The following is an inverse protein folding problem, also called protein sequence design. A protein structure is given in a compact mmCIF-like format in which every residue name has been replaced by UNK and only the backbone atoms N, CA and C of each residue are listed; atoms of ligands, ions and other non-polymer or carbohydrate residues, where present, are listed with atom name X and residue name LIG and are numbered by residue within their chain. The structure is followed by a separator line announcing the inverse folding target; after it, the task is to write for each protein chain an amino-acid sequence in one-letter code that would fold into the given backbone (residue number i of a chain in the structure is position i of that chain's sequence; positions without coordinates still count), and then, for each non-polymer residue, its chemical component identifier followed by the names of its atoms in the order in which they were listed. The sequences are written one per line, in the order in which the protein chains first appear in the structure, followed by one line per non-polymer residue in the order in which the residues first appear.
data_IF_140796431419
#
_entry.id   IF_140796431419
#
_cell.length_a   1.000
_cell.length_b   1.000
_cell.length_c   1.000
_cell.angle_alpha   90.00
_cell.angle_beta   90.00
_cell.angle_gamma   90.00
#
_symmetry.space_group_name_H-M   'P 1'
#
loop_
_entity.id
_entity.type
_entity.pdbx_description
1 polymer ?
#
# COMPACT_ATOMS: atom_id res chain seq x y z
N UNK A 1 -23.37 -14.27 -1.82
CA UNK A 1 -24.01 -14.60 -3.34
C UNK A 1 -23.16 -13.93 -4.42
N UNK A 2 -22.65 -14.14 -5.72
CA UNK A 2 -21.62 -13.58 -6.40
C UNK A 2 -21.34 -13.95 -7.17
N UNK A 3 -20.43 -13.39 -8.68
CA UNK A 3 -20.55 -14.07 -9.94
C UNK A 3 -18.84 -14.63 -9.96
N UNK A 4 -18.82 -16.01 -10.47
CA UNK A 4 -17.22 -16.14 -10.60
C UNK A 4 -16.80 -15.37 -11.92
N UNK A 5 -15.23 -16.08 -12.09
CA UNK A 5 -14.88 -15.79 -13.38
C UNK A 5 -15.37 -15.61 -14.29
N UNK A 6 -15.47 -17.38 -14.62
CA UNK A 6 -16.11 -17.81 -16.01
C UNK A 6 -17.45 -17.52 -16.26
N UNK A 7 -18.33 -17.16 -15.10
CA UNK A 7 -20.00 -16.19 -15.17
C UNK A 7 -19.90 -14.94 -15.85
N UNK A 8 -18.73 -13.98 -15.68
CA UNK A 8 -18.20 -12.70 -15.58
C UNK A 8 -17.75 -12.74 -17.17
N UNK A 9 -17.20 -13.52 -17.36
CA UNK A 9 -16.63 -13.50 -18.80
C UNK A 9 -17.48 -14.25 -19.72
N UNK A 10 -18.62 -15.08 -19.27
CA UNK A 10 -19.83 -15.25 -19.96
C UNK A 10 -20.94 -14.46 -20.03
N UNK A 11 -21.16 -13.88 -19.43
CA UNK A 11 -22.58 -13.28 -19.11
C UNK A 11 -22.08 -11.87 -19.35
N UNK A 12 -20.84 -11.44 -19.42
CA UNK A 12 -20.48 -9.42 -19.17
C UNK A 12 -19.61 -9.32 -20.37
N UNK A 13 -19.63 -10.44 -21.00
CA UNK A 13 -18.54 -9.97 -22.11
C UNK A 13 -18.54 -8.72 -22.69
N UNK A 14 -19.95 -8.45 -23.93
CA UNK A 14 -20.51 -6.97 -24.07
C UNK A 14 -20.41 -6.47 -23.34
N UNK A 15 -20.18 -6.24 -22.26
CA UNK A 15 -20.20 -5.20 -21.59
C UNK A 15 -18.87 -4.79 -21.17
N UNK A 16 -17.89 -5.81 -21.03
CA UNK A 16 -16.29 -5.69 -20.96
C UNK A 16 -15.92 -5.00 -22.31
N UNK A 17 -16.48 -5.51 -23.24
CA UNK A 17 -16.06 -5.01 -24.66
C UNK A 17 -16.37 -3.54 -24.67
N UNK A 18 -17.67 -3.19 -24.22
CA UNK A 18 -18.43 -2.12 -24.47
C UNK A 18 -17.07 -1.14 -23.32
N UNK A 19 -17.12 -0.90 -22.08
CA UNK A 19 -16.49 -0.62 -21.42
C UNK A 19 -15.04 -0.47 -21.71
N UNK A 20 -14.32 -1.26 -22.16
CA UNK A 20 -13.13 -1.45 -22.74
C UNK A 20 -12.48 -0.28 -23.69
N UNK A 21 -13.59 -0.48 -24.73
CA UNK A 21 -13.72 0.64 -25.89
C UNK A 21 -13.92 2.43 -25.42
N UNK A 22 -14.51 2.56 -24.26
CA UNK A 22 -14.99 3.78 -23.60
C UNK A 22 -13.75 4.20 -23.14
N UNK A 23 -13.24 3.22 -22.25
CA UNK A 23 -11.81 3.74 -21.18
C UNK A 23 -10.26 4.05 -22.43
N UNK A 24 -10.48 2.92 -23.79
CA UNK A 24 -9.36 3.07 -24.67
C UNK A 24 -8.86 2.07 -23.86
N UNK A 25 -8.96 0.75 -23.48
CA UNK A 25 -8.46 -0.06 -23.02
C UNK A 25 -8.49 -1.12 -23.73
N UNK A 26 -7.31 -2.49 -23.44
CA UNK A 26 -8.11 -3.55 -23.80
C UNK A 26 -8.98 -4.74 -22.83
N UNK A 27 -9.29 -5.36 -23.28
CA UNK A 27 -10.62 -6.51 -22.49
C UNK A 27 -9.98 -6.96 -21.96
N UNK A 28 -8.82 -7.61 -21.94
CA UNK A 28 -8.04 -8.48 -20.84
C UNK A 28 -7.63 -7.61 -20.24
N UNK A 29 -7.05 -7.01 -20.22
CA UNK A 29 -6.69 -5.70 -18.97
C UNK A 29 -7.61 -5.15 -18.59
N UNK A 30 -8.66 -4.83 -19.00
CA UNK A 30 -10.15 -4.68 -18.20
C UNK A 30 -10.31 -5.79 -16.97
N UNK A 31 -10.48 -6.72 -17.81
CA UNK A 31 -11.19 -7.75 -16.77
C UNK A 31 -9.94 -8.15 -15.99
N UNK A 32 -8.42 -7.94 -16.23
CA UNK A 32 -7.75 -8.05 -14.86
C UNK A 32 -8.12 -6.90 -13.93
N UNK A 33 -8.16 -5.94 -14.04
CA UNK A 33 -8.53 -4.51 -13.70
C UNK A 33 -9.86 -5.15 -12.68
N UNK A 34 -10.87 -4.99 -13.05
CA UNK A 34 -12.11 -5.40 -12.81
C UNK A 34 -11.94 -7.11 -11.40
N UNK A 35 -10.93 -7.50 -12.03
CA UNK A 35 -10.88 -8.44 -10.47
C UNK A 35 -10.12 -8.02 -9.46
N UNK A 36 -9.15 -7.27 -9.36
CA UNK A 36 -8.47 -7.07 -8.83
C UNK A 36 -9.36 -6.15 -7.94
N UNK A 37 -10.74 -5.19 -8.40
CA UNK A 37 -11.22 -4.27 -7.59
C UNK A 37 -12.27 -4.72 -6.87
N UNK A 38 -13.12 -5.46 -7.77
CA UNK A 38 -14.24 -6.32 -7.16
C UNK A 38 -14.57 -7.52 -6.95
N UNK A 39 -13.74 -8.45 -7.56
CA UNK A 39 -13.14 -9.79 -6.87
C UNK A 39 -13.01 -10.31 -5.70
N UNK A 40 -12.88 -11.36 -5.63
CA UNK A 40 -11.75 -11.98 -4.03
C UNK A 40 -12.53 -12.20 -2.97
N UNK A 41 -13.33 -11.69 -3.01
CA UNK A 41 -14.73 -12.48 -1.96
C UNK A 41 -14.71 -13.71 -1.78
N UNK A 42 -14.45 -14.74 -0.47
CA UNK A 42 -14.66 -16.25 -0.19
C UNK A 42 -15.61 -16.50 0.71
N UNK A 43 -16.31 -17.42 0.65
CA UNK A 43 -17.56 -17.73 1.46
C UNK A 43 -17.18 -18.67 2.06
N UNK A 44 -15.88 -19.94 1.39
CA UNK A 44 -16.18 -21.31 1.89
C UNK A 44 -14.69 -21.84 2.29
N UNK A 45 -15.19 -22.18 3.22
CA UNK A 45 -13.77 -23.08 4.11
C UNK A 45 -12.64 -23.24 2.90
N UNK A 46 -12.85 -24.04 2.11
CA UNK A 46 -11.24 -24.69 0.96
C UNK A 46 -10.89 -23.27 0.97
N UNK A 47 -11.18 -22.21 0.45
CA UNK A 47 -10.78 -20.87 0.32
C UNK A 47 -10.30 -20.98 -0.97
N UNK A 48 -11.34 -21.55 -1.93
CA UNK A 48 -10.56 -21.56 -3.20
C UNK A 48 -11.61 -21.11 -4.27
N UNK A 49 -13.51 -21.08 -3.87
CA UNK A 49 -14.11 -20.37 -4.59
C UNK A 49 -13.92 -18.75 -4.42
N UNK A 50 -13.41 -17.87 -5.42
CA UNK A 50 -13.38 -16.52 -5.49
C UNK A 50 -14.63 -16.03 -6.12
N UNK A 51 -15.88 -14.80 -5.22
CA UNK A 51 -16.51 -14.52 -6.00
C UNK A 51 -16.44 -12.59 -6.42
N UNK A 52 -17.11 -11.95 -7.45
CA UNK A 52 -16.99 -10.88 -7.71
C UNK A 52 -18.56 -10.28 -7.08
N UNK A 53 -18.12 -8.90 -6.51
CA UNK A 53 -19.34 -8.51 -5.52
C UNK A 53 -20.13 -7.88 -6.43
N UNK A 54 -21.70 -8.15 -6.95
CA UNK A 54 -22.66 -7.90 -7.52
C UNK A 54 -23.03 -6.71 -8.06
N UNK A 55 -23.05 -6.04 -6.98
CA UNK A 55 -23.42 -4.63 -6.59
C UNK A 55 -22.13 -3.76 -7.62
N UNK A 56 -21.41 -4.13 -6.98
CA UNK A 56 -19.80 -3.25 -7.30
C UNK A 56 -19.61 -3.14 -9.19
N UNK A 57 -19.79 -4.68 -9.25
CA UNK A 57 -19.32 -5.08 -10.71
C UNK A 57 -20.80 -4.41 -11.65
N UNK A 58 -22.11 -3.89 -11.28
CA UNK A 58 -23.04 -3.11 -11.81
C UNK A 58 -23.05 -2.12 -12.22
N UNK A 59 -22.23 -1.48 -10.86
CA UNK A 59 -21.97 -0.29 -11.16
C UNK A 59 -21.47 0.39 -11.73
N UNK A 60 -19.92 -0.70 -11.87
CA UNK A 60 -18.90 -0.44 -12.59
C UNK A 60 -19.55 -0.47 -14.46
N UNK A 61 -19.96 -0.92 -14.83
CA UNK A 61 -20.76 -1.08 -16.03
C UNK A 61 -21.75 -0.24 -16.60
N UNK A 62 -22.28 0.41 -15.26
CA UNK A 62 -23.43 1.53 -15.63
C UNK A 62 -22.91 3.06 -16.21
N UNK A 63 -21.65 3.03 -15.98
CA UNK A 63 -21.10 4.19 -15.78
C UNK A 63 -19.37 3.47 -15.72
N UNK A 64 -18.71 3.49 -17.03
CA UNK A 64 -17.14 3.11 -17.14
C UNK A 64 -16.39 4.06 -17.38
N UNK A 65 -16.79 5.09 -17.11
CA UNK A 65 -16.20 6.78 -17.41
C UNK A 65 -16.05 6.98 -15.92
N UNK A 66 -16.33 6.67 -15.21
CA UNK A 66 -16.17 6.98 -13.71
C UNK A 66 -15.19 6.55 -13.08
N UNK A 67 -14.34 5.31 -13.78
CA UNK A 67 -13.54 4.37 -13.61
C UNK A 67 -13.16 3.98 -12.22
N UNK A 68 -12.72 2.99 -11.60
CA UNK A 68 -13.10 1.85 -10.37
C UNK A 68 -13.19 2.69 -9.25
N UNK A 69 -14.36 2.98 -8.74
CA UNK A 69 -14.60 3.31 -7.67
C UNK A 69 -15.07 2.10 -6.15
N UNK A 70 -15.02 2.36 -5.16
CA UNK A 70 -15.51 1.43 -3.84
C UNK A 70 -16.73 1.78 -3.89
N UNK A 71 -17.52 1.14 -4.94
CA UNK A 71 -19.14 1.19 -5.22
C UNK A 71 -19.97 0.03 -3.79
N UNK A 72 -18.66 -0.34 -2.89
CA UNK A 72 -19.10 -1.51 -1.96
C UNK A 72 -19.88 -0.67 -0.72
N UNK A 73 -19.28 0.46 -0.66
CA UNK A 73 -19.35 1.13 0.58
C UNK A 73 -21.23 2.08 0.06
N UNK A 74 -20.93 2.47 -0.84
CA UNK A 74 -22.25 2.85 -2.12
C UNK A 74 -23.39 2.31 -1.52
N UNK A 75 -23.26 0.39 -1.92
CA UNK A 75 -24.66 -0.50 -1.32
C UNK A 75 -24.91 -0.49 -0.47
N UNK A 76 -23.95 -0.94 1.01
CA UNK A 76 -23.96 -1.31 1.59
C UNK A 76 -24.65 -0.19 3.10
N UNK A 77 -24.25 0.96 2.49
CA UNK A 77 -24.70 2.06 3.20
C UNK A 77 -23.95 2.36 4.47
N UNK A 78 -23.11 3.57 4.54
CA UNK A 78 -22.20 2.85 5.71
C UNK A 78 -22.91 2.50 7.03
N UNK A 79 -22.68 1.04 7.47
CA UNK A 79 -23.05 0.76 8.41
C UNK A 79 -22.67 1.82 10.17
N UNK A 80 -23.72 2.78 10.27
CA UNK A 80 -22.88 3.56 11.16
C UNK A 80 -22.73 2.63 12.67
N UNK A 81 -23.36 1.78 13.34
CA UNK A 81 -23.28 1.15 14.06
C UNK A 81 -21.79 0.55 14.07
N UNK A 82 -21.25 -0.23 13.07
CA UNK A 82 -19.70 -0.55 12.44
C UNK A 82 -18.86 0.42 12.58
N UNK A 83 -19.36 1.56 12.10
CA UNK A 83 -18.53 2.32 12.00
C UNK A 83 -17.85 2.78 13.50
N UNK A 84 -19.01 3.41 14.01
CA UNK A 84 -18.65 3.41 15.83
C UNK A 84 -18.35 2.58 16.53
N UNK A 85 -18.29 1.16 16.12
CA UNK A 85 -17.96 -0.13 17.06
C UNK A 85 -16.11 0.35 16.66
N UNK A 86 -16.19 0.22 15.43
CA UNK A 86 -14.76 -0.09 14.85
C UNK A 86 -13.90 1.48 15.53
N UNK A 87 -14.33 2.45 15.39
CA UNK A 87 -13.94 3.71 16.25
C UNK A 87 -13.12 3.47 17.65
N UNK A 88 -14.04 2.64 18.37
CA UNK A 88 -13.35 2.93 19.62
C UNK A 88 -12.55 1.40 19.73
N UNK A 89 -12.30 0.75 19.08
CA UNK A 89 -11.74 -0.63 19.06
C UNK A 89 -10.55 -0.85 17.83
N UNK A 90 -10.90 -0.76 16.62
CA UNK A 90 -9.61 -1.43 15.71
C UNK A 90 -9.20 0.01 14.78
N UNK A 91 -10.31 0.95 14.57
CA UNK A 91 -9.95 2.38 13.51
C UNK A 91 -8.55 2.65 14.06
N UNK A 92 -8.46 2.64 15.40
CA UNK A 92 -7.43 4.07 16.23
C UNK A 92 -6.23 4.00 15.71
N UNK A 93 -5.46 2.61 15.60
CA UNK A 93 -4.20 2.30 15.35
C UNK A 93 -4.16 1.94 13.88
N UNK A 94 -3.45 2.62 12.85
CA UNK A 94 -3.13 2.18 11.43
C UNK A 94 -1.96 0.85 11.37
N UNK A 95 -1.31 0.61 12.53
CA UNK A 95 -0.91 -1.25 12.42
C UNK A 95 -1.80 -1.90 12.31
N UNK A 96 -3.12 -2.06 12.49
CA UNK A 96 -4.17 -2.99 12.54
C UNK A 96 -4.52 -3.25 11.52
N UNK A 97 -4.36 -1.91 10.10
CA UNK A 97 -5.04 -2.03 8.81
C UNK A 97 -3.75 -3.00 8.23
N UNK A 98 -2.22 -2.71 8.33
CA UNK A 98 -1.47 -3.81 7.75
C UNK A 98 -0.62 -4.83 8.47
N UNK A 99 -1.18 -5.00 9.39
CA UNK A 99 -1.39 -6.46 10.45
C UNK A 99 -2.16 -7.97 9.63
N UNK A 100 -1.36 -8.65 9.26
CA UNK A 100 -1.55 -10.17 8.99
C UNK A 100 -2.81 -10.20 10.60
N UNK A 101 -4.02 -10.85 9.35
CA UNK A 101 -5.42 -10.91 10.34
C UNK A 101 -5.41 -12.74 10.17
N UNK A 102 -5.74 -13.10 11.32
CA UNK A 102 -6.56 -14.75 11.45
C UNK A 102 -7.44 -14.55 12.31
N UNK A 103 -8.41 -16.11 12.53
CA UNK A 103 -9.26 -15.83 13.24
C UNK A 103 -9.43 -17.58 13.03
N UNK A 104 -10.04 -18.33 14.44
CA UNK A 104 -9.85 -19.55 14.41
C UNK A 104 -11.44 -19.98 13.78
N UNK A 105 -11.56 -21.20 13.13
CA UNK A 105 -12.53 -21.97 12.75
C UNK A 105 -14.32 -21.52 14.05
N UNK A 106 -13.53 -21.86 15.04
CA UNK A 106 -14.45 -21.67 16.04
C UNK A 106 -15.40 -20.13 16.59
N UNK A 107 -14.01 -19.50 16.71
CA UNK A 107 -14.30 -17.93 16.92
C UNK A 107 -15.38 -17.49 15.24
N UNK A 108 -15.25 -17.83 13.80
CA UNK A 108 -15.62 -17.65 13.22
C UNK A 108 -17.55 -18.20 13.21
N UNK A 109 -17.93 -19.70 13.38
CA UNK A 109 -18.85 -19.72 13.61
C UNK A 109 -19.58 -19.88 14.89
N UNK A 110 -18.80 -19.30 15.97
CA UNK A 110 -19.32 -19.45 17.26
C UNK A 110 -19.68 -17.91 17.93
N UNK A 111 -19.88 -17.47 17.10
CA UNK A 111 -20.30 -15.89 17.49
C UNK A 111 -21.37 -15.31 16.85
N UNK A 112 -22.71 -15.71 18.02
CA UNK A 112 -23.97 -16.06 18.27
C UNK A 112 -24.54 -14.73 18.79
N UNK A 113 -23.67 -14.15 19.54
CA UNK A 113 -23.71 -13.02 20.24
C UNK A 113 -22.56 -11.70 19.47
N UNK A 114 -22.89 -10.56 19.48
CA UNK A 114 -21.99 -9.72 18.57
C UNK A 114 -20.86 -8.94 20.02
N UNK A 115 -21.87 -8.65 21.10
CA UNK A 115 -20.65 -9.01 21.90
C UNK A 115 -19.13 -9.63 22.37
N UNK A 116 -19.65 -10.96 21.58
CA UNK A 116 -18.34 -12.18 21.88
C UNK A 116 -17.32 -12.06 20.13
N UNK A 117 -18.41 -11.36 19.63
CA UNK A 117 -16.96 -11.11 17.91
C UNK A 117 -16.00 -10.76 18.88
N UNK A 118 -14.61 -11.59 17.73
CA UNK A 118 -13.21 -10.33 17.76
C UNK A 118 -13.05 -9.01 16.23
N UNK A 119 -12.96 -8.08 16.61
CA UNK A 119 -12.69 -7.46 15.42
C UNK A 119 -12.81 -7.91 14.48
N UNK A 120 -11.35 -9.12 14.11
CA UNK A 120 -11.60 -9.61 12.68
C UNK A 120 -12.72 -10.22 12.65
N UNK A 121 -13.44 -11.02 13.53
CA UNK A 121 -14.61 -11.68 13.38
C UNK A 121 -15.86 -11.03 12.85
N UNK A 122 -16.29 -9.82 13.25
CA UNK A 122 -16.89 -8.60 12.61
C UNK A 122 -16.81 -8.44 11.74
N UNK A 123 -15.57 -8.32 11.01
CA UNK A 123 -15.08 -7.48 9.46
C UNK A 123 -15.38 -8.79 9.00
N UNK A 124 -14.79 -10.46 9.18
CA UNK A 124 -15.37 -11.16 8.41
C UNK A 124 -16.54 -11.53 8.17
N UNK A 125 -17.41 -11.27 8.82
CA UNK A 125 -18.84 -11.64 8.53
C UNK A 125 -19.74 -10.36 8.02
N UNK A 126 -18.91 -9.12 8.33
CA UNK A 126 -19.62 -8.08 7.44
C UNK A 126 -19.26 -7.56 5.83
N UNK A 127 -18.24 -8.85 5.55
CA UNK A 127 -17.69 -8.54 4.15
C UNK A 127 -16.61 -7.95 3.52
N UNK A 128 -15.86 -7.16 5.19
CA UNK A 128 -15.28 -6.47 4.70
C UNK A 128 -13.56 -6.95 4.82
N UNK A 129 -13.44 -8.59 5.88
CA UNK A 129 -12.21 -9.31 5.55
C UNK A 129 -13.25 -10.41 4.59
N UNK A 130 -12.34 -11.15 4.14
CA UNK A 130 -12.77 -12.61 3.20
C UNK A 130 -11.56 -13.68 3.86
N UNK A 131 -11.83 -14.53 3.39
CA UNK A 131 -10.80 -16.14 3.81
C UNK A 131 -9.81 -15.67 2.22
N UNK A 132 -8.59 -15.73 2.99
CA UNK A 132 -7.37 -15.96 2.13
C UNK A 132 -7.09 -17.54 1.87
N UNK A 133 -6.48 -18.48 3.22
CA UNK A 133 -6.30 -19.63 3.09
C UNK A 133 -6.70 -19.75 4.43
N UNK A 134 -6.68 -21.19 4.67
CA UNK A 134 -6.49 -22.42 5.72
C UNK A 134 -5.85 -22.75 6.02
N UNK A 135 -5.21 -23.46 7.26
CA UNK A 135 -4.03 -24.07 7.92
C UNK A 135 -4.63 -24.38 9.25
N UNK A 136 -4.64 -26.03 9.23
CA UNK A 136 -5.92 -26.35 10.26
C UNK A 136 -6.81 -25.42 10.96
N UNK A 137 -6.78 -25.31 12.28
CA UNK A 137 -8.27 -25.04 12.54
C UNK A 137 -8.03 -22.99 12.54
N UNK A 138 -6.69 -22.75 11.84
CA UNK A 138 -6.39 -21.52 11.80
C UNK A 138 -7.17 -20.76 9.97
N UNK A 139 -7.99 -19.65 10.05
CA UNK A 139 -8.25 -19.00 9.07
C UNK A 139 -7.40 -17.59 8.65
N UNK A 140 -6.61 -17.56 7.93
CA UNK A 140 -6.11 -16.15 7.45
C UNK A 140 -6.75 -15.41 6.50
N UNK A 141 -7.37 -14.08 6.92
CA UNK A 141 -8.32 -13.13 6.26
C UNK A 141 -7.21 -11.80 5.80
N UNK A 142 -7.88 -11.27 4.70
CA UNK A 142 -7.70 -10.32 4.43
C UNK A 142 -8.78 -9.95 3.59
N UNK A 143 -8.08 -8.07 3.21
CA UNK A 143 -9.27 -7.40 2.65
C UNK A 143 -9.37 -8.29 1.34
N UNK A 144 -10.87 -8.21 0.57
CA UNK A 144 -10.69 -9.16 -0.56
C UNK A 144 -10.21 -8.47 -1.83
N UNK A 145 -10.80 -7.20 -2.18
CA UNK A 145 -9.74 -6.68 -2.82
C UNK A 145 -9.61 -5.30 -2.95
N UNK A 146 -9.24 -4.21 -3.87
CA UNK A 146 -8.60 -2.62 -3.45
C UNK A 146 -9.55 -1.94 -3.39
N UNK A 147 -10.92 -2.38 -3.71
CA UNK A 147 -12.02 -0.95 -3.39
C UNK A 147 -12.25 -1.41 -2.14
N UNK A 148 -12.35 -2.49 -1.40
CA UNK A 148 -12.86 -2.23 -0.47
C UNK A 148 -11.22 -2.45 0.84
N UNK A 149 -10.31 -2.71 0.77
CA UNK A 149 -8.99 -1.91 1.23
C UNK A 149 -9.07 -0.77 1.12
N UNK A 150 -8.48 -0.05 0.00
CA UNK A 150 -9.17 1.58 -0.23
C UNK A 150 -9.87 1.84 0.82
N UNK A 151 -11.37 1.70 0.67
CA UNK A 151 -12.80 2.35 1.69
C UNK A 151 -12.44 1.80 3.14
N UNK A 152 -11.64 1.13 3.48
CA UNK A 152 -10.74 0.52 4.64
C UNK A 152 -9.98 1.74 5.37
N UNK A 153 -8.92 1.76 4.34
CA UNK A 153 -8.13 3.23 4.65
C UNK A 153 -8.93 4.66 4.72
N UNK A 154 -9.80 5.01 4.07
CA UNK A 154 -10.38 5.93 4.08
C UNK A 154 -10.96 5.92 5.50
N UNK A 155 -11.66 4.96 5.86
CA UNK A 155 -12.04 4.69 7.40
C UNK A 155 -11.16 5.27 8.55
N UNK A 156 -9.66 4.39 8.69
CA UNK A 156 -8.56 4.70 9.17
C UNK A 156 -8.13 5.71 9.08
N UNK A 157 -8.08 6.65 8.05
CA UNK A 157 -7.59 7.99 7.81
C UNK A 157 -8.85 8.94 8.98
N UNK A 158 -9.80 9.11 8.10
CA UNK A 158 -10.25 9.87 8.52
C UNK A 158 -10.69 9.47 10.37
N UNK A 159 -11.15 8.53 10.87
CA UNK A 159 -10.66 8.36 12.69
C UNK A 159 -9.13 9.09 12.73
N UNK A 160 -8.34 8.52 12.81
CA UNK A 160 -6.78 9.25 12.90
C UNK A 160 -6.39 10.92 12.39
N UNK A 161 -7.04 11.38 11.21
CA UNK A 161 -6.80 12.51 11.02
C UNK A 161 -8.13 13.48 11.60
N UNK A 162 -9.33 12.71 12.58
CA UNK A 162 -10.63 13.84 12.27
C UNK A 162 -11.12 14.50 11.35
N UNK A 163 -10.69 14.11 10.28
CA UNK A 163 -11.51 14.93 9.10
C UNK A 163 -10.74 14.31 7.94
N UNK A 164 -11.17 14.37 6.73
CA UNK A 164 -10.79 13.69 5.15
C UNK A 164 -9.68 14.04 5.07
N UNK A 165 -8.51 13.34 4.12
CA UNK A 165 -7.70 13.79 3.76
C UNK A 165 -7.48 14.95 2.86
N UNK A 166 -8.53 15.42 1.69
CA UNK A 166 -8.71 16.51 1.55
C UNK A 166 -8.69 17.68 2.50
N UNK A 167 -9.53 17.34 3.11
CA UNK A 167 -9.44 18.79 4.47
C UNK A 167 -8.11 18.32 5.12
N UNK A 168 -7.41 17.62 4.66
CA UNK A 168 -6.07 17.80 5.41
C UNK A 168 -4.85 18.43 5.05
N UNK A 169 -5.55 18.58 3.58
CA UNK A 169 -4.66 19.88 2.67
C UNK A 169 -3.88 18.41 1.89
N UNK A 170 -4.28 17.42 1.72
CA UNK A 170 -3.71 16.19 1.08
C UNK A 170 -4.45 15.68 -0.51
N UNK A 171 -4.05 16.64 -1.71
CA UNK A 171 -5.23 16.07 -2.30
C UNK A 171 -3.79 15.45 -3.47
N UNK A 172 -4.66 14.90 -4.06
CA UNK A 172 -4.16 14.09 -5.39
C UNK A 172 -2.63 13.22 -4.87
N UNK A 173 -2.30 12.49 -3.82
CA UNK A 173 -1.43 11.91 -3.72
C UNK A 173 -0.64 10.96 -4.42
N UNK A 174 -1.60 9.95 -5.15
CA UNK A 174 -0.87 9.25 -6.43
C UNK A 174 -0.84 10.03 -7.22
N UNK A 175 -0.86 11.08 -7.96
CA UNK A 175 -0.37 12.11 -9.01
C UNK A 175 1.09 12.70 -8.46
N UNK A 176 0.61 13.54 -7.15
CA UNK A 176 1.68 13.99 -6.65
C UNK A 176 3.61 12.78 -6.81
N UNK A 177 2.85 11.82 -5.98
CA UNK A 177 4.03 10.62 -5.98
C UNK A 177 4.55 10.19 -7.65
N UNK A 178 3.83 10.27 -8.24
CA UNK A 178 3.94 10.25 -10.16
C UNK A 178 4.74 11.55 -10.73
N UNK A 179 4.47 12.26 -10.03
CA UNK A 179 4.99 13.94 -10.92
C UNK A 179 5.74 14.82 -10.07
N UNK A 180 5.97 14.84 -9.13
CA UNK A 180 6.58 16.21 -8.21
C UNK A 180 7.40 15.65 -7.20
N UNK A 181 8.82 16.72 -6.70
CA UNK A 181 9.86 16.66 -6.79
C UNK A 181 9.86 15.98 -5.59
N UNK A 182 11.18 15.63 -4.95
CA UNK A 182 10.70 14.68 -3.26
C UNK A 182 10.97 15.99 -2.24
N UNK A 183 11.06 16.99 -2.74
CA UNK A 183 10.64 18.34 -1.56
C UNK A 183 9.34 18.45 -1.53
N UNK A 184 8.65 18.94 -2.38
CA UNK A 184 7.19 18.70 -2.62
C UNK A 184 6.86 17.36 -2.09
N UNK A 185 7.22 16.17 -2.16
CA UNK A 185 7.05 15.16 -1.76
C UNK A 185 6.95 15.04 0.03
N UNK A 186 7.86 15.55 0.40
CA UNK A 186 8.12 15.82 2.03
C UNK A 186 7.79 16.50 2.66
N UNK A 187 7.51 17.92 1.62
CA UNK A 187 6.31 18.30 2.41
C UNK A 187 4.61 18.03 2.58
N UNK A 188 4.39 17.84 1.08
CA UNK A 188 2.92 16.99 1.78
C UNK A 188 3.17 15.59 2.68
N UNK A 189 4.12 14.75 2.95
CA UNK A 189 3.93 14.07 4.33
C UNK A 189 3.85 14.80 5.44
N UNK A 190 4.63 16.20 5.32
CA UNK A 190 4.80 16.50 7.12
C UNK A 190 3.46 16.96 6.89
N UNK A 191 2.39 17.80 6.06
CA UNK A 191 1.16 18.09 6.02
C UNK A 191 0.33 16.87 6.67
N UNK A 192 0.47 15.75 6.13
CA UNK A 192 -0.83 14.75 6.67
C UNK A 192 -0.04 14.46 8.09
N UNK A 193 1.17 14.22 8.34
CA UNK A 193 1.66 13.98 9.73
C UNK A 193 1.03 15.03 10.84
N UNK A 194 1.07 16.47 10.36
CA UNK A 194 0.49 17.59 11.65
C UNK A 194 -0.46 17.52 11.46
N UNK A 195 -1.24 17.07 10.72
CA UNK A 195 -2.87 16.82 11.05
C UNK A 195 -3.49 15.80 11.83
N UNK A 196 -2.49 14.90 12.41
CA UNK A 196 -2.99 13.58 13.19
C UNK A 196 -3.49 14.00 14.75
N UNK A 197 -4.72 13.49 15.38
CA UNK A 197 -3.86 14.06 16.62
C UNK A 197 -3.24 13.30 17.65
N UNK A 198 -2.51 13.73 17.86
CA UNK A 198 -1.86 12.86 19.15
C UNK A 198 -2.06 12.39 20.14
N UNK A 199 -3.41 13.18 20.51
CA UNK A 199 -3.77 12.87 21.86
C UNK A 199 -4.39 10.98 21.70
N UNK A 200 -5.25 11.08 20.42
CA UNK A 200 -5.58 10.11 19.75
C UNK A 200 -4.65 8.60 19.31
N UNK A 201 -3.65 9.08 18.79
CA UNK A 201 -2.48 8.55 17.74
C UNK A 201 -1.24 8.95 17.98
N UNK A 202 0.00 8.58 19.11
CA UNK A 202 1.24 9.01 18.75
C UNK A 202 1.88 7.78 17.68
N UNK A 203 2.46 8.47 16.91
CA UNK A 203 3.79 7.92 16.31
C UNK A 203 4.94 7.35 17.32
N UNK A 204 5.39 6.44 17.35
CA UNK A 204 6.10 5.86 18.49
C UNK A 204 7.24 5.20 17.80
N UNK A 205 7.57 4.56 16.45
CA UNK A 205 8.06 3.67 16.18
C UNK A 205 8.09 3.40 14.28
N UNK A 206 9.32 3.38 13.91
CA UNK A 206 9.26 3.44 12.12
C UNK A 206 8.12 2.23 11.89
N UNK A 207 7.60 1.06 12.43
CA UNK A 207 6.62 0.41 12.20
C UNK A 207 4.92 1.56 12.15
N UNK A 208 4.70 2.29 13.04
CA UNK A 208 3.72 3.21 13.45
C UNK A 208 3.69 4.32 12.07
N UNK A 209 4.91 4.83 12.09
CA UNK A 209 5.60 5.77 11.33
C UNK A 209 4.86 5.39 9.37
N UNK A 210 5.54 3.98 8.99
CA UNK A 210 5.11 3.22 7.97
C UNK A 210 3.97 3.34 7.84
N UNK A 211 2.95 2.76 8.83
CA UNK A 211 1.08 2.85 8.83
C UNK A 211 0.74 3.55 8.23
N UNK A 212 1.44 4.77 8.68
CA UNK A 212 0.57 5.69 8.71
C UNK A 212 0.64 6.55 7.03
N UNK A 213 1.81 6.50 6.32
CA UNK A 213 2.36 5.96 5.10
C UNK A 213 1.29 5.47 4.43
N UNK A 214 1.60 4.61 4.55
CA UNK A 214 1.11 2.98 3.91
C UNK A 214 -0.42 2.98 3.31
N UNK A 215 -1.35 3.39 4.91
CA UNK A 215 -2.64 3.78 4.61
C UNK A 215 -3.02 4.86 3.77
N UNK A 216 -2.19 6.11 4.35
CA UNK A 216 -2.49 7.13 3.27
C UNK A 216 -2.16 6.74 1.54
N UNK A 217 -1.37 6.41 1.26
CA UNK A 217 -1.07 5.53 0.03
C UNK A 217 -2.36 4.75 -0.29
N UNK A 218 -2.58 3.92 0.33
CA UNK A 218 -3.63 2.72 -0.41
C UNK A 218 -5.19 3.61 -0.48
N UNK A 219 -5.37 4.46 0.23
CA UNK A 219 -6.54 5.23 0.16
C UNK A 219 -6.67 6.44 -0.74
N UNK A 220 -5.82 6.54 -1.64
CA UNK A 220 -5.09 7.03 -2.99
C UNK A 220 -5.20 6.56 -3.79
N UNK A 221 -5.35 5.37 -3.53
CA UNK A 221 -5.77 4.29 -4.87
C UNK A 221 -4.18 3.63 -4.93
N UNK A 222 -3.33 4.05 -4.28
CA UNK A 222 -2.04 2.88 -4.67
C UNK A 222 -1.80 1.64 -4.06
N UNK A 223 -1.10 0.71 -4.27
CA UNK A 223 -0.84 -0.71 -3.59
C UNK A 223 0.91 -0.55 -3.58
N UNK A 224 1.14 -0.18 -2.04
CA UNK A 224 2.12 0.17 -1.38
C UNK A 224 2.93 -1.42 -0.51
N UNK A 225 3.89 -1.83 -1.40
CA UNK A 225 4.22 -2.67 -0.94
C UNK A 225 5.03 -2.34 0.14
N UNK A 226 5.17 -3.39 1.54
CA UNK A 226 6.00 -3.30 2.47
C UNK A 226 7.19 -4.52 3.05
N UNK A 227 8.54 -4.15 3.33
CA UNK A 227 9.29 -4.94 3.49
C UNK A 227 9.85 -5.76 2.66
N UNK A 228 10.03 -5.05 1.28
CA UNK A 228 10.35 -6.19 0.37
C UNK A 228 11.53 -6.49 0.09
N UNK A 229 12.14 -7.93 -0.13
CA UNK A 229 12.90 -8.70 0.01
C UNK A 229 13.88 -8.53 -1.46
N UNK A 230 14.92 -7.80 -1.66
CA UNK A 230 16.21 -8.28 -2.43
C UNK A 230 16.99 -9.18 -2.22
N UNK A 231 18.00 -9.33 -3.34
CA UNK A 231 19.41 -10.51 -2.50
C UNK A 231 19.89 -9.84 -1.46
N UNK A 232 20.34 -8.48 -1.47
CA UNK A 232 20.65 -7.80 -0.43
C UNK A 232 20.11 -7.13 0.94
N UNK A 233 18.81 -7.18 1.21
CA UNK A 233 18.36 -6.92 2.24
C UNK A 233 16.48 -7.04 2.07
N UNK A 234 16.13 -5.84 2.82
CA UNK A 234 14.53 -5.59 3.08
C UNK A 234 14.52 -3.60 2.73
N UNK A 235 13.67 -3.43 2.05
CA UNK A 235 12.97 -1.67 2.13
C UNK A 235 11.43 -1.57 3.19
N UNK A 236 11.73 -0.55 3.78
CA UNK A 236 10.52 -0.19 4.52
C UNK A 236 9.18 -0.31 3.47
N UNK A 237 9.02 0.52 2.59
CA UNK A 237 8.12 0.67 1.62
C UNK A 237 8.22 1.40 0.20
N UNK A 238 7.66 0.46 -0.67
CA UNK A 238 8.03 0.69 -1.92
C UNK A 238 6.48 0.77 -2.77
N UNK A 239 6.57 1.85 -4.03
CA UNK A 239 5.04 1.88 -3.96
C UNK A 239 5.60 2.37 -5.90
N UNK A 240 4.55 2.18 -6.63
CA UNK A 240 4.63 2.42 -8.01
C UNK A 240 3.83 3.49 -8.20
N UNK A 241 3.51 4.70 -9.13
CA UNK A 241 2.92 5.30 -9.05
C UNK A 241 2.89 6.20 -10.57
N UNK A 242 2.24 6.07 -11.48
CA UNK A 242 2.56 6.26 -12.96
C UNK A 242 3.90 4.99 -13.32
N UNK A 243 4.56 6.04 -14.19
CA UNK A 243 5.91 5.43 -14.23
C UNK A 243 7.33 5.63 -13.29
N UNK A 244 6.74 6.50 -12.34
CA UNK A 244 7.79 6.30 -11.22
C UNK A 244 7.87 5.09 -10.43
N UNK A 245 8.62 5.03 -9.79
CA UNK A 245 8.69 3.46 -8.98
C UNK A 245 9.56 4.01 -7.71
N UNK A 246 9.32 4.41 -6.52
CA UNK A 246 9.55 4.96 -5.05
C UNK A 246 9.72 3.89 -4.17
N UNK A 247 11.03 4.32 -3.63
CA UNK A 247 11.21 3.38 -2.52
C UNK A 247 11.74 4.12 -1.40
N UNK A 248 11.06 3.98 -0.10
CA UNK A 248 11.28 5.18 0.95
C UNK A 248 11.76 4.22 2.24
N UNK A 249 12.81 4.84 2.49
CA UNK A 249 13.44 3.65 3.71
C UNK A 249 13.07 5.08 4.96
N UNK A 250 12.50 4.34 5.83
CA UNK A 250 12.06 5.17 7.04
C UNK A 250 13.20 4.87 8.50
N UNK A 251 13.17 6.17 9.15
CA UNK A 251 14.12 6.14 10.26
C UNK A 251 13.04 7.08 11.31
N UNK A 252 12.76 6.59 12.55
CA UNK A 252 12.15 7.16 13.73
C UNK A 252 13.31 7.87 14.95
N UNK A 253 13.26 8.85 15.52
CA UNK A 253 13.91 9.87 16.26
C UNK A 253 12.75 10.09 17.44
N UNK A 254 13.11 8.82 18.82
CA UNK A 254 12.37 8.95 19.76
C UNK A 254 12.18 10.31 20.69
N UNK A 255 13.58 10.72 20.68
CA UNK A 255 13.89 11.34 21.99
C UNK A 255 15.21 11.36 21.86
N UNK A 256 15.61 12.69 20.58
CA UNK A 256 16.82 12.98 20.08
C UNK A 256 16.74 14.09 21.15
N UNK A 257 17.69 14.22 22.36
CA UNK A 257 18.23 15.17 22.84
C UNK A 257 19.43 16.29 22.12
N UNK A 258 20.12 15.31 21.44
CA UNK A 258 20.80 16.16 20.62
C UNK A 258 20.61 16.38 19.08
N UNK A 259 20.74 17.79 18.50
CA UNK A 259 20.41 18.45 17.33
C UNK A 259 21.10 17.27 15.72
N UNK A 260 22.26 16.62 16.53
CA UNK A 260 23.19 15.35 15.65
C UNK A 260 22.28 14.28 15.61
N UNK A 261 21.25 13.85 16.24
CA UNK A 261 20.62 12.70 16.20
C UNK A 261 19.25 12.34 15.03
N UNK A 262 18.92 12.89 14.86
CA UNK A 262 18.19 12.78 13.25
C UNK A 262 19.20 12.95 12.06
N UNK A 263 20.36 13.64 11.94
CA UNK A 263 21.19 13.65 11.13
C UNK A 263 22.11 12.25 11.09
N UNK A 264 22.26 11.84 11.82
CA UNK A 264 23.04 10.40 12.09
C UNK A 264 22.43 9.60 11.59
N UNK A 265 20.99 9.11 11.69
CA UNK A 265 19.52 8.51 11.23
C UNK A 265 19.79 8.68 9.74
N UNK A 266 19.55 10.00 9.02
CA UNK A 266 19.32 9.75 7.77
C UNK A 266 20.86 9.50 7.56
N UNK A 267 21.98 9.75 7.90
CA UNK A 267 23.19 8.89 6.56
C UNK A 267 22.99 7.33 7.12
N UNK A 268 22.73 6.38 8.06
CA UNK A 268 22.74 5.40 8.31
C UNK A 268 21.46 4.85 7.02
N UNK A 269 20.25 5.68 7.31
CA UNK A 269 19.44 5.49 6.27
C UNK A 269 20.22 5.10 4.76
N UNK A 270 20.69 6.52 4.58
CA UNK A 270 21.17 6.59 3.30
C UNK A 270 22.56 5.28 2.79
N UNK A 271 23.24 5.22 3.46
CA UNK A 271 24.19 3.98 3.93
C UNK A 271 23.48 2.81 3.50
N UNK A 272 22.68 2.54 4.04
CA UNK A 272 21.49 1.10 3.90
C UNK A 272 20.81 1.11 2.45
N UNK A 273 20.43 2.04 2.06
CA UNK A 273 20.08 2.38 0.56
C UNK A 273 20.64 1.39 -0.18
N UNK A 274 22.09 2.46 -0.30
CA UNK A 274 23.08 2.35 -0.98
C UNK A 274 23.71 0.90 -0.67
N UNK A 275 24.18 0.85 0.28
CA UNK A 275 24.59 -1.01 0.21
C UNK A 275 23.57 -1.92 0.04
N UNK A 276 22.21 -2.10 0.20
CA UNK A 276 21.45 -3.20 -0.33
C UNK A 276 20.51 -2.70 -1.69
N UNK A 277 21.40 -1.94 -2.92
CA UNK A 277 20.75 -1.52 -3.67
C UNK A 277 18.79 -2.12 -3.73
N UNK A 278 18.65 -1.27 -3.29
CA UNK A 278 16.88 -0.75 -3.48
C UNK A 278 16.23 -0.02 -4.36
N UNK A 279 15.39 -1.29 -4.71
CA UNK A 279 14.56 -0.78 -5.78
C UNK A 279 15.09 -1.23 -7.59
N UNK A 280 16.48 -1.12 -7.24
CA UNK A 280 17.25 -1.53 -8.40
C UNK A 280 16.83 -2.63 -9.85
N UNK A 281 15.89 -3.49 -9.21
CA UNK A 281 15.52 -4.60 -10.20
C UNK A 281 14.37 -3.62 -10.70
N UNK A 282 13.66 -2.95 -10.98
CA UNK A 282 13.02 -2.04 -12.06
C UNK A 282 13.44 -1.15 -12.87
N UNK A 283 14.01 -1.92 -14.22
CA UNK A 283 14.47 -1.14 -15.09
C UNK A 283 13.35 -0.21 -16.19
N UNK A 284 12.28 -0.57 -16.10
CA UNK A 284 11.66 0.06 -16.88
C UNK A 284 10.88 1.12 -16.38
N UNK A 285 11.10 2.04 -15.00
CA UNK A 285 10.33 2.75 -14.63
C UNK A 285 11.05 3.99 -13.81
N UNK A 286 11.39 5.28 -13.77
CA UNK A 286 12.15 6.43 -13.16
C UNK A 286 12.24 6.00 -11.67
N UNK A 287 13.24 5.61 -11.06
CA UNK A 287 13.51 4.81 -9.78
C UNK A 287 13.89 6.40 -8.66
N UNK A 288 13.08 6.77 -7.87
CA UNK A 288 12.93 7.47 -7.06
C UNK A 288 13.30 6.74 -5.65
N UNK A 289 14.77 7.42 -4.82
CA UNK A 289 14.60 6.49 -3.59
C UNK A 289 15.12 8.15 -2.65
N UNK A 290 13.97 7.56 -1.30
CA UNK A 290 14.19 8.52 0.07
C UNK A 290 14.24 8.30 0.67
N UNK A 291 15.59 8.49 1.62
CA UNK A 291 15.47 8.76 3.26
C UNK A 291 15.07 9.29 3.69
N UNK A 292 14.05 9.24 5.14
CA UNK A 292 13.46 9.90 5.87
C UNK A 292 13.54 9.88 7.02
N UNK A 293 13.73 10.76 7.80
CA UNK A 293 13.61 10.80 9.31
C UNK A 293 12.24 11.27 9.89
N UNK A 294 11.68 10.46 10.95
CA UNK A 294 10.49 11.04 11.32
C UNK A 294 10.69 11.50 13.05
N UNK A 295 10.96 13.01 13.24
CA UNK A 295 11.20 13.63 14.92
C UNK A 295 9.75 13.04 15.54
N UNK A 296 10.15 12.43 16.59
CA UNK A 296 9.28 11.91 17.33
C UNK A 296 8.75 13.12 18.29
N UNK A 297 9.25 14.28 18.72
CA UNK A 297 9.66 15.52 19.45
C UNK A 297 8.86 16.36 18.22
N UNK A 298 9.10 16.93 17.08
CA UNK A 298 8.60 17.61 16.33
C UNK A 298 7.76 17.23 15.69
N UNK A 299 7.21 15.71 16.01
CA UNK A 299 6.15 15.05 14.98
C UNK A 299 5.63 15.72 13.70
N UNK A 300 6.93 15.31 13.13
CA UNK A 300 7.11 15.67 11.33
C UNK A 300 8.55 15.15 11.08
N UNK A 301 8.77 15.03 9.72
CA UNK A 301 9.92 14.70 8.85
C UNK A 301 10.77 16.19 8.74
N UNK A 302 12.10 15.77 9.69
CA UNK A 302 13.02 16.51 9.86
C UNK A 302 14.06 16.51 9.29
N UNK A 303 14.48 15.46 8.79
CA UNK A 303 15.57 15.05 7.77
C UNK A 303 15.04 14.10 6.84
N UNK A 304 15.87 14.66 5.75
CA UNK A 304 15.56 13.24 4.72
C UNK A 304 16.43 13.79 2.99
N UNK A 305 16.68 12.45 2.52
CA UNK A 305 17.91 12.62 0.89
C UNK A 305 17.28 11.48 0.41
N UNK A 306 17.60 12.66 -0.90
CA UNK A 306 17.55 11.40 -1.96
C UNK A 306 18.82 10.75 -2.16
N UNK A 307 18.08 9.24 -2.46
CA UNK A 307 19.57 8.49 -2.83
C UNK A 307 19.94 8.12 -4.39
N UNK A 308 20.46 8.41 -5.08
CA UNK A 308 20.33 8.16 -6.65
C UNK A 308 20.78 6.75 -6.34
N UNK A 309 20.27 6.09 -7.73
CA UNK A 309 20.84 4.58 -8.27
C UNK A 309 22.19 4.77 -8.08
N UNK A 310 22.71 3.77 -7.80
CA UNK A 310 24.27 3.54 -7.75
C UNK A 310 24.16 3.13 -9.16
N UNK A 311 25.28 4.21 -10.06
CA UNK A 311 25.01 3.31 -11.63
C UNK A 311 26.09 2.07 -11.87
N UNK A 312 25.39 1.36 -12.34
CA UNK A 312 25.91 -0.25 -12.17
C UNK A 312 27.79 -0.05 -13.09
N UNK A 313 28.65 -0.78 -12.51
CA UNK A 313 29.52 -0.85 -13.20
C UNK A 313 29.49 -0.95 -15.00
N UNK A 314 28.94 0.12 -16.03
CA UNK A 314 28.79 0.20 -17.76
C UNK A 314 30.18 -0.87 -17.86
N UNK A 315 30.61 -2.12 -18.45
CA UNK A 315 31.00 -2.81 -18.44
C UNK A 315 30.96 -2.77 -20.21
N UNK A 316 32.10 -1.84 -20.68
CA UNK A 316 32.15 -1.71 -22.09
C UNK A 316 32.60 -3.24 -22.38
N UNK A 317 31.88 -4.58 -23.18
CA UNK A 317 32.03 -5.61 -23.17
C UNK A 317 32.81 -5.58 -24.71
N UNK A 318 32.93 -4.60 -25.38
CA UNK A 318 33.79 -4.33 -26.26
C UNK A 318 35.35 -4.50 -25.94
N UNK A 319 35.95 -3.80 -25.29
CA UNK A 319 37.50 -3.49 -24.78
C UNK A 319 37.89 -4.20 -23.75
N UNK A 320 36.97 -4.92 -22.72
CA UNK A 320 37.52 -5.35 -21.67
C UNK A 320 38.24 -4.41 -19.89
N UNK A 321 37.25 -3.35 -20.50
CA UNK A 321 37.75 -2.30 -19.69
C UNK A 321 36.55 -1.68 -19.03
N UNK A 322 36.79 -1.62 -17.25
CA UNK A 322 35.85 -1.04 -16.36
C UNK A 322 36.13 0.54 -16.47
N UNK A 323 35.31 1.35 -16.34
CA UNK A 323 35.46 3.17 -16.24
C UNK A 323 34.97 2.82 -14.56
N UNK A 324 35.73 3.11 -13.49
CA UNK A 324 35.43 3.69 -12.41
C UNK A 324 35.53 5.15 -12.10
N UNK A 325 34.48 5.83 -11.87
CA UNK A 325 34.36 7.48 -11.81
C UNK A 325 34.95 7.68 -10.55
N UNK A 326 36.31 8.92 -10.73
CA UNK A 326 36.85 9.02 -10.05
C UNK A 326 38.55 7.98 -9.17
N UNK A 327 38.53 6.41 -10.07
CA UNK A 327 39.65 6.00 -10.12
C UNK A 327 40.49 5.64 -11.84
N UNK A 328 39.72 5.86 -12.55
CA UNK A 328 40.54 5.37 -13.82
C UNK A 328 39.78 4.01 -14.07
N UNK A 329 40.78 4.31 -15.62
CA UNK A 329 40.36 2.88 -16.27
C UNK A 329 40.61 1.55 -15.79
N UNK A 330 39.93 0.49 -15.53
CA UNK A 330 41.06 -0.53 -14.88
C UNK A 330 40.54 -1.61 -16.28
N UNK A 331 41.79 -2.35 -16.66
CA UNK A 331 41.84 -3.11 -17.91
C UNK A 331 41.56 -4.20 -17.21
N UNK A 332 40.44 -5.46 -17.68
CA UNK A 332 40.45 -6.57 -17.49
C UNK A 332 41.53 -7.60 -17.89
N UNK A 333 42.24 -8.21 -17.81
CA UNK A 333 43.14 -9.31 -18.47
C UNK A 333 41.94 -10.69 -18.30
N UNK A 334 41.95 -11.06 -19.47
CA UNK A 334 41.03 -12.15 -19.96
C UNK A 334 42.18 -13.15 -20.36
N UNK A 335 42.88 -13.87 -19.28
CA UNK A 335 44.27 -14.34 -19.53
C UNK A 335 44.19 -15.40 -18.15
N UNK A 336 42.74 -16.41 -18.85
CA UNK A 336 43.03 -17.48 -17.85
C UNK A 336 42.16 -18.80 -18.24
N UNK A 337 42.67 -18.90 -19.17
CA UNK A 337 41.79 -20.83 -19.63
C UNK A 337 42.41 -21.80 -19.17
#
# INVERSE_FOLDING_TARGET
MGYRHDEVKKYFSGYIEKAAKELEVDSEKLFDSLVRHYDGFCFEESAKIKVFAPWSLLSFFTYPSRGFRDYWFESAGQPRVLIEYLKSHNLRDPLNFTAAKSISMAQLAGASDVESLTDVGLLTQTGYLTIKSVSGETIFVDYPNDAVRQAMASLYLRVLLGKTIEQAGVRNLASMLAKDNPETLVHMFNRLLESIDYKDYAIKDEASFRAVLQVAMVESGLSPRIECHNAHGRSDLEVTSGERHIVLELKYCGGCISASGPKRLLKEAVEQMEKRHYGMQTEEKELLRIALVFSGSERRITEWSVVPPTKSLEVDEQFGTVQIEGLGTLKIDNRSK
#
